data_IF_747379064919
#
_entry.id   IF_747379064919
#
_cell.length_a   1.000
_cell.length_b   1.000
_cell.length_c   1.000
_cell.angle_alpha   90.00
_cell.angle_beta   90.00
_cell.angle_gamma   90.00
#
_symmetry.space_group_name_H-M   'P 1'
#
loop_
_entity.id
_entity.type
_entity.pdbx_description
1 polymer ?
#
# COMPACT_ATOMS: atom_id res chain seq x y z
N UNK A 1 22.41 -9.42 4.48
CA UNK A 1 21.14 -9.23 4.44
C UNK A 1 20.98 -7.76 3.74
N UNK A 2 20.63 -7.22 2.53
CA UNK A 2 20.21 -5.68 2.70
C UNK A 2 19.22 -5.31 2.55
N UNK A 3 19.23 -3.95 2.65
CA UNK A 3 17.73 -3.42 3.05
C UNK A 3 16.57 -3.24 2.15
N UNK A 4 16.56 -3.89 0.90
CA UNK A 4 16.09 -4.49 0.08
C UNK A 4 15.37 -5.87 -0.05
N UNK A 5 16.05 -6.36 1.22
CA UNK A 5 15.59 -7.93 1.15
C UNK A 5 15.07 -7.76 2.48
N UNK A 6 15.54 -6.66 3.10
CA UNK A 6 13.89 -6.74 4.41
C UNK A 6 13.17 -6.07 4.35
N UNK A 7 12.96 -5.31 3.16
CA UNK A 7 11.51 -4.46 2.76
C UNK A 7 11.04 -5.58 2.45
N UNK A 8 11.21 -6.39 1.18
CA UNK A 8 10.26 -7.58 0.23
C UNK A 8 10.24 -9.12 1.69
N UNK A 9 11.27 -8.95 2.56
CA UNK A 9 10.68 -9.90 3.26
C UNK A 9 9.20 -9.47 4.68
N UNK A 10 9.63 -7.99 4.81
CA UNK A 10 8.81 -7.53 5.82
C UNK A 10 7.18 -7.42 5.09
N UNK A 11 7.32 -6.51 3.86
CA UNK A 11 6.18 -6.99 2.86
C UNK A 11 5.19 -8.43 2.74
N UNK A 12 5.96 -9.33 2.68
CA UNK A 12 5.60 -10.63 2.37
C UNK A 12 5.37 -11.10 3.68
N UNK A 13 6.33 -11.06 5.02
CA UNK A 13 5.41 -11.48 6.33
C UNK A 13 4.43 -10.77 6.17
N UNK A 14 3.75 -9.19 6.29
CA UNK A 14 2.38 -8.62 6.78
C UNK A 14 1.67 -9.24 5.66
N UNK A 15 2.03 -9.64 4.14
CA UNK A 15 0.86 -9.82 3.53
C UNK A 15 0.10 -11.17 4.04
N UNK A 16 1.19 -11.99 3.90
CA UNK A 16 1.27 -13.52 4.71
C UNK A 16 0.17 -13.55 6.36
N UNK A 17 0.68 -12.73 6.57
CA UNK A 17 -0.11 -12.84 8.05
C UNK A 17 -1.85 -11.91 8.03
N UNK A 18 -1.89 -11.19 7.39
CA UNK A 18 -3.32 -10.56 6.34
C UNK A 18 -4.42 -11.71 6.22
N UNK A 19 -3.34 -12.43 5.47
CA UNK A 19 -4.19 -13.21 4.19
C UNK A 19 -4.95 -14.53 5.28
N UNK A 20 -4.06 -14.64 6.21
CA UNK A 20 -3.93 -15.88 6.93
C UNK A 20 -5.15 -15.10 8.10
N UNK A 21 -5.10 -14.36 8.75
CA UNK A 21 -6.25 -13.78 9.87
C UNK A 21 -7.34 -14.20 9.38
N UNK A 22 -8.24 -15.04 10.65
CA UNK A 22 -9.07 -15.76 10.00
C UNK A 22 -10.20 -14.37 11.01
N UNK A 23 -9.60 -13.73 11.83
CA UNK A 23 -10.61 -13.14 12.52
C UNK A 23 -10.90 -11.15 12.11
N UNK A 24 -10.09 -10.97 10.61
CA UNK A 24 -10.49 -10.01 9.84
C UNK A 24 -11.48 -10.45 8.83
N UNK A 25 -12.58 -9.74 8.43
CA UNK A 25 -13.27 -10.03 7.26
C UNK A 25 -12.56 -8.94 6.22
N UNK A 26 -13.09 -9.25 5.05
CA UNK A 26 -12.41 -8.73 3.51
C UNK A 26 -12.22 -7.19 3.91
N UNK A 27 -12.91 -6.46 4.32
CA UNK A 27 -12.95 -4.67 4.75
C UNK A 27 -12.00 -4.39 5.79
N UNK A 28 -11.52 -5.37 6.19
CA UNK A 28 -10.59 -5.50 7.77
C UNK A 28 -9.01 -5.57 7.03
N UNK A 29 -9.35 -6.54 6.54
CA UNK A 29 -8.04 -6.81 5.50
C UNK A 29 -7.46 -6.22 4.93
N UNK A 30 -8.53 -5.53 4.01
CA UNK A 30 -8.12 -4.50 3.07
C UNK A 30 -7.53 -3.29 3.69
N UNK A 31 -7.93 -2.60 5.03
CA UNK A 31 -7.72 -1.62 5.64
C UNK A 31 -6.41 -1.82 5.99
N UNK A 32 -6.25 -2.90 6.49
CA UNK A 32 -4.63 -3.58 7.13
C UNK A 32 -3.90 -3.39 6.02
N UNK A 33 -4.03 -3.91 4.83
CA UNK A 33 -2.76 -4.14 3.35
C UNK A 33 -2.96 -2.61 3.28
N UNK A 34 -3.56 -1.63 2.92
CA UNK A 34 -3.44 -0.46 3.05
C UNK A 34 -2.78 0.33 4.24
N UNK A 35 -2.94 -0.22 4.84
CA UNK A 35 -2.10 0.57 6.21
C UNK A 35 -0.45 -0.28 6.34
N UNK A 36 -0.21 -1.30 5.96
CA UNK A 36 1.02 -1.83 5.69
C UNK A 36 2.09 -1.71 5.18
N UNK A 37 2.08 0.01 4.60
CA UNK A 37 3.11 0.55 3.90
C UNK A 37 4.25 0.78 5.04
N UNK A 38 5.14 -0.15 4.51
CA UNK A 38 6.33 0.31 6.03
C UNK A 38 6.89 2.27 5.83
N UNK A 39 6.62 2.90 6.55
CA UNK A 39 6.88 3.93 6.79
C UNK A 39 8.33 4.17 7.01
N UNK A 40 8.77 3.31 8.20
CA UNK A 40 10.34 3.33 8.20
C UNK A 40 11.72 3.68 6.93
N UNK A 41 10.62 2.83 5.64
CA UNK A 41 11.56 3.05 4.63
C UNK A 41 11.56 3.81 3.91
N UNK A 42 10.63 5.13 4.13
CA UNK A 42 10.08 5.69 3.47
C UNK A 42 11.09 7.30 3.20
N UNK A 43 11.99 7.38 4.46
CA UNK A 43 12.91 8.13 4.48
C UNK A 43 14.01 8.51 3.40
N UNK A 44 14.20 6.95 2.92
CA UNK A 44 14.84 6.55 2.05
C UNK A 44 15.09 7.07 0.49
N UNK A 45 13.86 7.79 0.42
CA UNK A 45 13.75 8.66 -0.96
C UNK A 45 13.60 8.36 -2.24
N UNK A 46 13.56 8.70 -3.12
CA UNK A 46 13.57 8.13 -4.58
C UNK A 46 14.94 8.17 -5.33
N UNK A 47 15.93 9.02 -4.83
CA UNK A 47 17.23 9.01 -5.27
C UNK A 47 17.57 7.18 -5.02
N UNK A 48 17.48 7.21 -3.41
CA UNK A 48 18.20 5.82 -3.55
C UNK A 48 17.95 4.25 -3.86
N UNK A 49 16.14 4.33 -4.04
CA UNK A 49 15.58 3.49 -5.11
C UNK A 49 15.96 3.27 -6.43
N UNK A 50 16.31 4.57 -7.47
CA UNK A 50 17.13 4.50 -8.36
C UNK A 50 18.31 4.34 -8.36
N UNK A 51 19.06 4.62 -7.97
CA UNK A 51 20.37 3.99 -6.97
C UNK A 51 20.50 2.21 -6.79
N UNK A 52 19.44 1.98 -6.26
CA UNK A 52 19.37 0.78 -5.82
C UNK A 52 19.16 -0.40 -7.11
N UNK A 53 17.96 0.21 -8.20
CA UNK A 53 17.89 -0.13 -9.44
C UNK A 53 19.33 -0.49 -10.55
N UNK A 54 20.14 0.17 -10.18
CA UNK A 54 21.25 0.72 -10.98
C UNK A 54 22.42 -0.55 -10.60
N UNK A 55 22.84 -0.68 -8.64
CA UNK A 55 23.33 -1.02 -8.82
C UNK A 55 23.17 -2.50 -7.90
N UNK A 56 22.07 -2.47 -7.68
CA UNK A 56 21.39 -4.20 -7.41
C UNK A 56 20.13 -4.33 -8.04
N UNK A 57 20.41 -4.92 -9.23
CA UNK A 57 18.95 -4.77 -9.98
C UNK A 57 18.50 -6.43 -9.43
N UNK A 58 18.92 -7.20 -9.11
CA UNK A 58 18.06 -8.33 -8.49
C UNK A 58 17.67 -8.22 -7.51
N UNK A 59 17.94 -7.22 -6.36
CA UNK A 59 17.23 -6.98 -5.19
C UNK A 59 16.45 -6.02 -5.38
N UNK A 60 16.31 -4.94 -6.85
CA UNK A 60 15.19 -4.38 -6.84
C UNK A 60 14.59 -5.13 -7.66
N UNK A 61 14.81 -5.41 -8.09
CA UNK A 61 13.58 -6.82 -8.50
C UNK A 61 12.81 -7.32 -8.02
N UNK A 62 13.35 -8.15 -6.99
CA UNK A 62 12.63 -8.92 -5.84
C UNK A 62 11.83 -7.96 -4.84
N UNK A 63 12.47 -6.52 -4.51
CA UNK A 63 11.41 -5.85 -4.25
C UNK A 63 9.94 -5.16 -4.77
N UNK A 64 10.59 -5.05 -5.97
CA UNK A 64 9.23 -4.76 -6.72
C UNK A 64 8.28 -5.31 -6.87
N UNK A 65 8.78 -7.03 -6.98
CA UNK A 65 7.95 -8.19 -6.94
C UNK A 65 7.10 -8.36 -5.96
N UNK A 66 7.48 -7.81 -4.23
CA UNK A 66 6.62 -8.18 -3.43
C UNK A 66 5.86 -7.00 -3.42
N UNK A 67 6.34 -5.83 -3.63
CA UNK A 67 5.49 -4.73 -3.26
C UNK A 67 4.44 -5.07 -4.60
N UNK A 68 4.04 -5.60 -5.69
CA UNK A 68 3.29 -5.67 -6.77
C UNK A 68 2.00 -6.67 -6.36
N UNK A 69 2.69 -7.64 -5.76
CA UNK A 69 1.97 -8.91 -4.69
C UNK A 69 0.90 -8.76 -3.80
N UNK A 70 1.84 -7.42 -2.97
CA UNK A 70 0.57 -6.41 -2.66
C UNK A 70 -0.51 -5.71 -3.31
N UNK A 71 -0.03 -4.89 -4.22
CA UNK A 71 -1.13 -4.42 -4.56
C UNK A 71 -2.27 -5.18 -5.70
N UNK A 72 -1.72 -6.51 -5.83
CA UNK A 72 -2.23 -7.95 -6.61
C UNK A 72 -3.76 -8.16 -5.32
N UNK A 73 -2.65 -8.32 -4.15
CA UNK A 73 -3.70 -8.60 -2.89
C UNK A 73 -5.22 -7.48 -2.48
N UNK A 74 -4.84 -6.42 -3.19
CA UNK A 74 -5.82 -5.64 -2.86
C UNK A 74 -6.44 -5.38 -3.80
N UNK A 75 -6.50 -5.47 -5.06
CA UNK A 75 -7.28 -5.63 -5.72
C UNK A 75 -8.20 -6.78 -6.00
N UNK A 76 -7.53 -8.17 -5.06
CA UNK A 76 -8.77 -9.12 -4.87
C UNK A 76 -9.62 -8.99 -3.64
N UNK A 77 -9.49 -8.15 -2.72
CA UNK A 77 -10.12 -7.78 -2.09
C UNK A 77 -11.38 -6.90 -2.10
N UNK A 78 -10.86 -5.80 -3.09
CA UNK A 78 -11.63 -4.84 -3.99
C UNK A 78 -12.84 -5.32 -4.49
N UNK A 79 -12.44 -6.52 -5.26
CA UNK A 79 -13.46 -7.52 -5.93
C UNK A 79 -14.47 -8.14 -5.12
N UNK A 80 -13.84 -8.54 -4.55
CA UNK A 80 -14.47 -9.50 -3.46
C UNK A 80 -15.49 -8.50 -2.45
N UNK A 81 -15.07 -7.83 -1.57
CA UNK A 81 -15.80 -6.66 -1.39
C UNK A 81 -16.88 -6.25 -1.95
N UNK A 82 -16.86 -5.56 -2.96
CA UNK A 82 -17.82 -5.54 -3.97
C UNK A 82 -18.93 -6.64 -4.38
N UNK A 83 -18.57 -8.08 -4.74
CA UNK A 83 -19.00 -8.99 -4.70
C UNK A 83 -19.42 -9.41 -3.20
N UNK A 84 -19.03 -9.29 -1.86
CA UNK A 84 -19.98 -9.54 -0.55
C UNK A 84 -20.85 -8.37 -0.19
N UNK A 85 -21.18 -7.12 -1.21
CA UNK A 85 -21.85 -6.08 -0.48
C UNK A 85 -21.55 -5.45 0.17
N UNK A 86 -20.30 -5.19 0.33
CA UNK A 86 -19.75 -4.54 1.67
C UNK A 86 -19.00 -3.20 0.84
N UNK A 87 -18.61 -3.41 -0.06
CA UNK A 87 -17.95 -2.66 -1.37
C UNK A 87 -18.90 -1.70 -2.14
N UNK A 88 -19.23 -0.39 -2.38
CA UNK A 88 -20.04 0.83 -3.23
C UNK A 88 -20.13 -0.18 -4.86
N UNK A 89 -20.86 -0.86 -5.54
CA UNK A 89 -20.84 -1.12 -6.85
C UNK A 89 -21.18 -0.07 -8.22
N UNK A 90 -21.17 1.23 -7.68
CA UNK A 90 -20.94 2.22 -8.50
C UNK A 90 -19.51 3.01 -8.62
N UNK A 91 -18.99 2.15 -7.84
CA UNK A 91 -16.76 2.04 -8.36
C UNK A 91 -16.66 1.43 -8.95
N UNK A 92 -15.38 2.02 -9.93
CA UNK A 92 -14.12 0.97 -10.43
C UNK A 92 -13.14 0.79 -9.76
N UNK A 93 -12.72 -0.59 -9.83
CA UNK A 93 -11.50 -1.06 -9.24
C UNK A 93 -10.30 -0.28 -9.76
N UNK A 94 -10.17 0.35 -10.99
CA UNK A 94 -8.88 0.87 -11.09
C UNK A 94 -8.72 2.31 -11.02
N UNK A 95 -10.13 2.78 -10.62
CA UNK A 95 -10.03 4.20 -9.84
C UNK A 95 -9.52 4.05 -9.03
N UNK A 96 -10.47 3.38 -8.06
CA UNK A 96 -9.86 3.15 -6.89
C UNK A 96 -8.26 2.75 -6.40
N UNK A 97 -7.54 1.63 -7.50
CA UNK A 97 -6.26 1.65 -6.85
C UNK A 97 -5.41 2.74 -7.17
N UNK A 98 -5.79 3.83 -9.14
CA UNK A 98 -5.25 4.74 -9.13
C UNK A 98 -4.84 6.14 -7.98
N UNK A 99 -5.95 6.01 -7.23
CA UNK A 99 -5.94 7.32 -6.24
C UNK A 99 -4.88 6.64 -5.13
N UNK A 100 -5.27 5.71 -4.79
CA UNK A 100 -4.28 5.15 -3.68
C UNK A 100 -2.98 5.26 -4.16
N UNK A 101 -2.70 4.56 -5.28
CA UNK A 101 -0.82 4.62 -5.76
C UNK A 101 -0.56 6.10 -6.07
N UNK A 102 -1.84 6.35 -6.90
CA UNK A 102 -1.01 8.21 -6.95
C UNK A 102 -1.04 9.08 -5.63
N UNK A 103 -1.83 8.80 -4.87
CA UNK A 103 -1.69 9.74 -3.20
C UNK A 103 -0.39 9.06 -3.21
N UNK A 104 0.30 8.04 -2.76
CA UNK A 104 1.73 7.62 -2.10
C UNK A 104 2.30 7.99 -3.03
N UNK A 105 2.87 8.44 -4.68
CA UNK A 105 3.53 8.34 -4.84
C UNK A 105 3.70 9.99 -4.06
N UNK A 106 2.49 10.76 -4.73
CA UNK A 106 2.40 12.02 -4.26
C UNK A 106 3.21 11.83 -3.08
N UNK A 107 3.18 11.74 -2.22
CA UNK A 107 3.59 11.71 -1.14
C UNK A 107 5.17 11.73 -0.87
N UNK A 108 5.54 10.81 -1.73
CA UNK A 108 6.72 10.78 -1.71
C UNK A 108 7.56 11.16 -2.29
N UNK A 109 6.77 12.04 -3.98
CA UNK A 109 7.94 12.77 -4.70
C UNK A 109 7.67 14.14 -3.77
N UNK A 110 7.04 14.98 -2.94
CA UNK A 110 6.69 16.05 -3.12
C UNK A 110 6.89 16.30 -1.41
N UNK A 111 7.06 17.26 -1.07
CA UNK A 111 7.27 17.79 0.37
C UNK A 111 5.90 18.02 1.00
N UNK A 112 4.38 17.95 0.14
CA UNK A 112 3.11 18.20 0.33
C UNK A 112 2.92 18.11 2.16
N UNK A 113 3.78 16.95 2.47
CA UNK A 113 3.06 16.40 4.06
C UNK A 113 3.91 17.64 4.88
N UNK A 114 5.37 17.74 4.57
CA UNK A 114 6.58 17.88 5.54
C UNK A 114 5.89 19.84 5.66
N UNK A 115 5.24 20.30 4.23
CA UNK A 115 4.99 21.98 4.28
C UNK A 115 3.70 21.98 5.46
N UNK A 116 2.72 21.22 5.49
CA UNK A 116 1.73 21.29 6.27
C UNK A 116 1.73 20.65 7.59
N UNK A 117 3.32 20.47 8.00
CA UNK A 117 3.41 19.76 9.48
C UNK A 117 2.93 18.30 9.77
N UNK A 118 2.58 17.47 8.33
CA UNK A 118 2.38 16.13 8.65
C UNK A 118 3.52 15.13 8.67
N UNK A 119 3.22 14.28 9.32
CA UNK A 119 4.29 12.95 8.97
C UNK A 119 3.76 12.23 7.83
N UNK A 120 4.57 11.56 7.31
CA UNK A 120 4.56 10.21 6.36
C UNK A 120 2.83 9.44 6.87
N UNK A 121 3.46 8.95 7.93
CA UNK A 121 2.48 7.95 9.14
C UNK A 121 0.97 8.95 9.10
N UNK A 122 0.88 10.39 9.39
CA UNK A 122 -0.19 10.76 9.64
C UNK A 122 -0.87 11.13 8.46
N UNK A 123 -0.18 11.00 6.53
CA UNK A 123 -0.90 11.55 5.70
C UNK A 123 -1.62 10.10 5.45
N UNK A 124 -0.58 8.79 5.66
CA UNK A 124 -0.93 8.00 5.38
C UNK A 124 -2.46 7.34 5.48
N UNK A 125 -2.56 7.38 7.49
CA UNK A 125 -3.77 6.76 7.99
C UNK A 125 -4.83 7.82 7.92
N UNK A 126 -4.78 9.22 7.18
CA UNK A 126 -5.87 9.97 6.85
C UNK A 126 -6.15 9.62 5.40
N UNK A 127 -5.12 9.28 4.76
CA UNK A 127 -5.89 8.71 3.52
C UNK A 127 -6.34 7.68 3.42
N UNK A 128 -6.08 6.18 4.21
CA UNK A 128 -6.73 5.33 4.47
C UNK A 128 -8.05 5.15 4.69
N UNK A 129 -8.50 6.43 5.45
CA UNK A 129 -9.54 6.34 6.61
C UNK A 129 -10.79 7.46 5.42
N UNK A 130 -9.95 8.10 4.50
CA UNK A 130 -11.09 8.77 3.42
C UNK A 130 -10.81 7.62 2.69
N UNK A 131 -9.89 6.88 2.56
CA UNK A 131 -10.67 5.62 0.73
C UNK A 131 -11.88 4.84 1.81
N UNK A 132 -11.77 4.01 3.01
CA UNK A 132 -12.23 3.36 3.33
C UNK A 132 -13.88 4.01 3.72
N UNK A 133 -13.69 4.81 4.03
CA UNK A 133 -15.28 5.59 3.74
C UNK A 133 -15.58 5.67 2.53
N UNK A 134 -14.92 6.47 1.53
CA UNK A 134 -15.53 6.57 0.12
C UNK A 134 -16.17 5.32 -0.24
N UNK A 135 -15.35 4.44 -0.11
CA UNK A 135 -15.63 2.88 -0.51
C UNK A 135 -16.74 2.20 -0.48
N UNK A 136 -17.21 1.81 1.18
CA UNK A 136 -18.01 1.18 1.33
C UNK A 136 -19.36 1.63 1.56
N UNK A 137 -19.71 0.31 1.81
CA UNK A 137 -21.64 0.77 1.52
C UNK A 137 -22.02 0.95 2.13
N UNK A 138 -23.34 1.80 2.07
CA UNK A 138 -24.28 2.81 2.86
C UNK A 138 -24.18 2.24 3.91
#
# INVERSE_FOLDING_TARGET
MSIADRYARDFTDMRQEIEADTELDTLEKLERLFCAIPTKYYNIGLSRIFELAQKYPKQYKYLMEAVSQGWALAEQYLEKGIREGKIRKDISKPVVMAMIRGTVTCFLESDILYKNGLTYEQGKEEMVQIIMKGIREA
#
